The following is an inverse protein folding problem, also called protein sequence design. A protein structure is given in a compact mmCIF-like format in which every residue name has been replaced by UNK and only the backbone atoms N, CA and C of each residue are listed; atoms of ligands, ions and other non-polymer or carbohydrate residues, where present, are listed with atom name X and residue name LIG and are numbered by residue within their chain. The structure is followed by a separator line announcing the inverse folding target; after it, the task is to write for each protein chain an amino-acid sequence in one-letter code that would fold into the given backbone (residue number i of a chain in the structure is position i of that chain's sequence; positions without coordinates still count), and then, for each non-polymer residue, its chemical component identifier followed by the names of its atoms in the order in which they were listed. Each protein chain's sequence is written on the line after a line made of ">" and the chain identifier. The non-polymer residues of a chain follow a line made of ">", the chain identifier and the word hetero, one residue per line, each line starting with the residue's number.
data_IF_771768285292
#
_entry.id   IF_771768285292
#
_cell.length_a   1.000
_cell.length_b   1.000
_cell.length_c   1.000
_cell.angle_alpha   90.00
_cell.angle_beta   90.00
_cell.angle_gamma   90.00
#
_symmetry.space_group_name_H-M   'P 1'
#
loop_
_entity.id
_entity.type
_entity.pdbx_description
1 polymer ?
#
# COMPACT_ATOMS: atom_id res chain seq x y z
N UNK A 1 15.23 -27.12 0.77
CA UNK A 1 14.85 -26.94 -0.17
C UNK A 1 13.51 -27.32 -1.31
N UNK A 2 13.60 -28.79 -0.71
CA UNK A 2 12.56 -30.08 -1.47
C UNK A 2 10.92 -29.77 -1.39
N UNK A 3 10.56 -28.87 0.12
CA UNK A 3 9.42 -28.45 0.18
C UNK A 3 8.48 -27.08 -0.20
N UNK A 4 9.30 -26.26 -1.31
CA UNK A 4 8.60 -24.60 -1.57
C UNK A 4 7.85 -25.38 -3.29
N UNK A 5 8.61 -26.40 -4.01
CA UNK A 5 7.54 -26.63 -4.93
C UNK A 5 6.65 -27.45 -4.54
N UNK A 6 6.70 -28.16 -3.28
CA UNK A 6 5.05 -29.13 -2.79
C UNK A 6 4.60 -28.20 -2.44
N UNK A 7 4.49 -26.62 -1.47
CA UNK A 7 3.75 -25.73 -0.98
C UNK A 7 2.79 -24.82 -2.08
N UNK A 8 3.78 -24.80 -2.85
CA UNK A 8 3.23 -24.31 -4.91
C UNK A 8 1.96 -24.45 -5.03
N UNK A 9 0.89 -24.59 -3.89
CA UNK A 9 -0.20 -25.01 -5.13
C UNK A 9 -1.01 -23.49 -6.01
N UNK A 10 -2.30 -23.92 -6.54
CA UNK A 10 -2.73 -23.12 -7.20
C UNK A 10 -3.24 -21.97 -6.45
N UNK A 11 -3.84 -22.35 -5.14
CA UNK A 11 -4.36 -21.20 -4.58
C UNK A 11 -3.32 -20.49 -3.74
N UNK A 12 -2.06 -20.92 -3.74
CA UNK A 12 -1.27 -19.82 -2.76
C UNK A 12 -0.63 -18.97 -4.12
N UNK A 13 -0.75 -19.23 -5.19
CA UNK A 13 -0.27 -18.48 -6.57
C UNK A 13 -1.77 -17.44 -6.66
N UNK A 14 -2.79 -17.69 -6.83
CA UNK A 14 -3.78 -17.15 -6.56
C UNK A 14 -4.09 -15.82 -5.71
N UNK A 15 -3.69 -16.34 -4.44
CA UNK A 15 -3.79 -15.52 -3.15
C UNK A 15 -2.55 -14.26 -3.22
N UNK A 16 -1.44 -14.76 -3.97
CA UNK A 16 -0.07 -13.79 -3.96
C UNK A 16 -0.50 -13.17 -4.68
N UNK A 17 -1.13 -13.16 -5.98
CA UNK A 17 -1.45 -12.20 -7.47
C UNK A 17 -2.60 -11.28 -6.71
N UNK A 18 -3.55 -12.06 -5.91
CA UNK A 18 -4.35 -10.77 -5.66
C UNK A 18 -4.16 -10.08 -4.84
N UNK A 19 -3.28 -10.39 -3.69
CA UNK A 19 -2.55 -10.01 -2.75
C UNK A 19 -1.47 -8.49 -3.11
N UNK A 20 -1.02 -8.48 -4.27
CA UNK A 20 0.02 -8.25 -5.30
C UNK A 20 -0.96 -7.02 -5.41
N UNK A 21 -2.11 -7.20 -6.61
CA UNK A 21 -3.09 -6.80 -7.49
C UNK A 21 -3.50 -5.77 -6.25
N UNK A 22 -4.19 -6.18 -5.29
CA UNK A 22 -4.77 -4.77 -4.07
C UNK A 22 -3.51 -4.17 -3.91
N UNK A 23 -2.80 -4.53 -3.32
CA UNK A 23 -1.48 -3.67 -2.88
C UNK A 23 -1.09 -2.23 -4.10
N UNK A 24 -1.27 -2.58 -5.42
CA UNK A 24 -0.64 -1.99 -5.79
C UNK A 24 -2.18 -0.97 -6.46
N UNK A 25 -3.08 -1.49 -6.50
CA UNK A 25 -4.43 -1.02 -6.69
C UNK A 25 -5.23 0.52 -6.57
N UNK A 26 -4.21 0.29 -5.03
CA UNK A 26 -4.56 1.56 -3.99
C UNK A 26 -3.66 2.85 -3.94
N UNK A 27 -2.73 1.87 -3.43
CA UNK A 27 -1.79 2.88 -2.46
C UNK A 27 -0.62 3.29 -3.56
N UNK A 28 -0.30 2.67 -4.41
CA UNK A 28 0.78 3.28 -5.61
C UNK A 28 0.07 4.54 -6.34
N UNK A 29 -1.32 4.71 -6.45
CA UNK A 29 -1.62 5.61 -7.18
C UNK A 29 -1.54 7.22 -6.36
N UNK A 30 -1.39 6.93 -4.65
CA UNK A 30 -0.72 8.20 -4.11
C UNK A 30 0.94 8.32 -4.66
N UNK A 31 1.88 7.24 -4.47
CA UNK A 31 2.90 7.29 -5.34
C UNK A 31 3.04 8.29 -6.62
N UNK A 32 2.04 7.84 -7.62
CA UNK A 32 2.18 8.82 -8.64
C UNK A 32 1.71 10.51 -8.55
N UNK A 33 1.03 10.71 -7.50
CA UNK A 33 0.52 11.70 -7.51
C UNK A 33 1.30 12.50 -6.95
N UNK A 34 2.06 11.93 -5.61
CA UNK A 34 3.39 13.04 -5.11
C UNK A 34 4.49 13.17 -6.20
N UNK A 35 4.58 12.59 -6.74
CA UNK A 35 5.85 12.24 -8.31
C UNK A 35 5.73 13.22 -9.16
N UNK A 36 3.80 13.36 -9.19
CA UNK A 36 3.54 14.46 -9.99
C UNK A 36 3.08 15.83 -9.58
N UNK A 37 3.12 16.18 -8.45
CA UNK A 37 2.93 17.46 -7.45
C UNK A 37 4.55 17.72 -7.35
N UNK A 38 5.52 16.63 -7.13
CA UNK A 38 7.10 17.59 -7.03
C UNK A 38 7.33 17.64 -8.33
N UNK A 39 6.78 17.11 -9.58
CA UNK A 39 7.67 17.06 -10.87
C UNK A 39 9.15 16.27 -11.06
N UNK A 40 8.95 14.85 -10.47
CA UNK A 40 9.72 14.02 -10.66
C UNK A 40 10.34 13.47 -11.82
N UNK A 41 11.33 12.80 -12.54
CA UNK A 41 10.83 12.68 -13.54
C UNK A 41 10.32 11.30 -13.90
N UNK A 42 10.42 10.45 -15.13
CA UNK A 42 9.69 9.07 -15.04
C UNK A 42 11.30 8.50 -14.73
N UNK A 43 12.14 8.55 -14.73
CA UNK A 43 13.32 8.20 -14.22
C UNK A 43 12.84 7.54 -12.80
N UNK A 44 13.12 8.61 -11.99
CA UNK A 44 12.87 9.15 -10.50
C UNK A 44 11.79 8.27 -9.99
N UNK A 45 10.60 8.14 -10.56
CA UNK A 45 9.37 7.38 -10.57
C UNK A 45 9.28 6.15 -10.91
N UNK A 46 10.06 5.78 -11.48
CA UNK A 46 10.36 4.35 -11.96
C UNK A 46 11.24 3.38 -10.81
N UNK A 47 12.32 4.59 -10.62
CA UNK A 47 13.23 4.32 -9.10
C UNK A 47 12.67 3.55 -7.69
N UNK A 48 11.47 4.47 -7.44
CA UNK A 48 11.16 4.21 -6.44
C UNK A 48 9.73 3.59 -6.27
N UNK A 49 9.18 3.50 -7.83
CA UNK A 49 8.24 2.08 -7.81
C UNK A 49 8.59 0.38 -7.91
N UNK A 50 10.52 0.68 -8.64
CA UNK A 50 11.07 -0.67 -8.53
C UNK A 50 11.54 -0.80 -6.96
N UNK A 51 12.02 0.32 -6.38
CA UNK A 51 12.28 0.13 -4.93
C UNK A 51 11.50 -0.73 -3.73
N UNK A 52 10.18 -0.06 -4.03
CA UNK A 52 8.80 -0.54 -3.73
C UNK A 52 8.83 -1.87 -3.98
N UNK A 53 8.82 -2.03 -5.17
CA UNK A 53 8.61 -3.71 -5.56
C UNK A 53 9.38 -4.61 -5.20
N UNK A 54 10.57 -4.30 -5.55
CA UNK A 54 11.91 -5.63 -5.59
C UNK A 54 12.20 -5.25 -3.79
N UNK A 55 12.21 -4.50 -3.15
CA UNK A 55 12.18 -4.55 -1.46
C UNK A 55 11.42 -5.03 -0.90
N UNK A 56 10.10 -5.08 -1.18
CA UNK A 56 8.83 -5.92 -0.19
C UNK A 56 9.20 -7.01 -1.06
N UNK A 57 9.26 -7.65 -2.50
CA UNK A 57 9.12 -9.16 -2.93
C UNK A 57 10.33 -9.96 -2.13
N UNK A 58 11.58 -9.08 -2.31
CA UNK A 58 13.05 -9.62 -1.49
C UNK A 58 12.94 -10.41 0.02
N UNK A 59 12.54 -8.77 1.13
CA UNK A 59 12.13 -9.11 2.19
C UNK A 59 10.81 -9.87 2.74
N UNK A 60 9.90 -9.93 1.94
CA UNK A 60 8.74 -11.01 2.48
C UNK A 60 9.08 -12.22 1.87
N UNK A 61 9.88 -12.66 1.00
CA UNK A 61 10.58 -14.22 0.60
C UNK A 61 11.36 -14.56 1.68
N UNK A 62 12.10 -13.51 1.84
CA UNK A 62 13.33 -13.91 2.51
C UNK A 62 12.63 -14.12 4.22
N UNK A 63 12.02 -13.70 4.97
CA UNK A 63 11.44 -13.20 6.07
C UNK A 63 10.45 -14.76 6.13
N UNK A 64 9.46 -14.53 5.08
CA UNK A 64 8.50 -15.75 5.10
C UNK A 64 9.35 -17.08 5.07
N UNK A 65 9.86 -17.40 4.28
CA UNK A 65 11.38 -18.72 4.31
C UNK A 65 12.15 -18.71 5.80
N UNK A 66 12.75 -17.81 6.25
CA UNK A 66 13.33 -17.98 7.42
C UNK A 66 12.44 -18.20 8.46
N UNK A 67 10.98 -17.67 8.90
CA UNK A 67 10.27 -17.88 9.82
C UNK A 67 9.55 -18.92 9.73
N UNK A 68 9.19 -19.30 8.19
CA UNK A 68 8.27 -20.60 7.99
C UNK A 68 6.23 -19.77 7.98
N UNK A 69 6.33 -19.20 8.16
CA UNK A 69 5.04 -17.98 7.90
C UNK A 69 5.09 -17.13 7.10
N UNK A 70 3.56 -16.72 6.66
CA UNK A 70 3.53 -15.51 5.14
C UNK A 70 3.64 -14.49 6.15
N UNK A 71 4.56 -14.04 5.51
CA UNK A 71 5.18 -12.23 5.91
C UNK A 71 4.93 -11.78 4.28
N UNK A 72 3.62 -10.64 4.78
CA UNK A 72 3.95 -9.44 3.82
C UNK A 72 4.77 -8.37 3.75
N UNK A 73 5.19 -7.99 3.58
CA UNK A 73 6.55 -6.35 3.77
C UNK A 73 5.53 -5.29 2.64
N UNK A 74 5.08 -4.65 3.28
CA UNK A 74 4.48 -3.46 2.53
C UNK A 74 5.01 -1.86 2.32
N UNK A 75 4.63 -1.38 2.22
CA UNK A 75 5.67 0.43 2.08
C UNK A 75 4.57 1.33 3.20
N UNK A 76 4.98 2.34 3.54
CA UNK A 76 4.09 3.09 4.58
C UNK A 76 3.27 3.80 3.92
N UNK A 77 2.22 3.59 3.90
CA UNK A 77 1.32 4.15 3.15
C UNK A 77 0.92 5.25 4.05
N UNK A 78 0.99 6.00 5.22
CA UNK A 78 0.79 7.04 5.38
C UNK A 78 2.04 8.00 5.84
N UNK A 79 3.07 7.70 4.99
CA UNK A 79 4.11 8.54 4.89
C UNK A 79 3.84 8.87 3.33
N UNK A 80 3.63 7.86 2.43
CA UNK A 80 3.54 8.12 1.26
C UNK A 80 2.75 9.44 0.77
N UNK A 81 1.23 9.17 1.60
CA UNK A 81 0.24 10.39 1.94
C UNK A 81 0.83 11.81 2.36
N UNK A 82 2.17 11.75 3.14
CA UNK A 82 2.42 13.03 3.58
C UNK A 82 3.55 13.21 2.24
N UNK A 83 4.30 12.55 2.01
CA UNK A 83 4.90 13.16 0.94
C UNK A 83 4.15 14.03 -0.26
N UNK A 84 2.74 13.68 -0.38
CA UNK A 84 2.14 14.31 -1.64
C UNK A 84 1.97 15.77 -1.12
N UNK A 85 2.17 16.10 -0.42
CA UNK A 85 1.93 17.77 0.29
C UNK A 85 3.52 18.22 0.60
N UNK A 86 4.21 17.25 1.41
CA UNK A 86 5.86 17.80 1.60
C UNK A 86 6.75 17.97 0.36
N UNK A 87 6.87 16.70 -0.55
CA UNK A 87 7.76 16.51 -1.26
C UNK A 87 8.16 17.66 -1.93
N UNK A 88 6.83 18.63 -2.66
CA UNK A 88 7.65 19.76 -3.28
C UNK A 88 8.43 20.84 -2.88
N UNK A 89 8.27 20.99 -1.01
CA UNK A 89 9.01 22.11 -0.43
C UNK A 89 10.19 21.31 -0.09
N UNK A 90 10.33 20.08 0.49
CA UNK A 90 11.71 19.78 0.65
C UNK A 90 12.95 19.03 -0.38
N UNK A 91 11.86 18.78 -1.70
CA UNK A 91 12.72 17.58 -2.42
C UNK A 91 13.14 16.35 -2.30
N UNK A 92 13.20 15.35 -3.08
CA UNK A 92 13.36 14.27 -3.37
C UNK A 92 14.66 14.02 -2.20
N UNK A 93 15.73 14.26 -2.67
CA UNK A 93 17.17 14.34 -1.50
C UNK A 93 16.48 14.07 -0.05
N UNK A 94 16.15 15.10 0.57
CA UNK A 94 15.97 14.81 1.65
C UNK A 94 14.39 14.15 2.27
N UNK A 95 13.85 13.81 1.17
CA UNK A 95 13.10 13.11 1.60
C UNK A 95 13.16 11.12 2.01
N UNK A 96 14.24 11.12 0.99
CA UNK A 96 14.84 10.12 0.75
C UNK A 96 15.71 9.98 2.32
N UNK A 97 16.36 11.02 2.73
CA UNK A 97 17.28 10.90 4.22
C UNK A 97 16.76 10.67 5.27
N UNK A 98 15.38 11.59 5.05
CA UNK A 98 14.94 11.60 6.21
C UNK A 98 14.02 9.76 6.32
N UNK A 99 13.33 9.01 5.37
CA UNK A 99 13.06 7.77 5.25
C UNK A 99 14.33 7.04 5.86
N UNK A 100 15.19 6.92 5.66
CA UNK A 100 16.68 6.45 6.15
C UNK A 100 16.76 6.71 7.63
N UNK A 101 16.61 7.49 8.10
CA UNK A 101 17.08 8.24 9.32
C UNK A 101 15.70 7.23 10.22
N UNK A 102 14.48 7.37 9.62
CA UNK A 102 13.06 7.18 10.53
C UNK A 102 13.10 5.68 10.07
N UNK A 103 13.27 5.25 9.25
CA UNK A 103 13.50 3.45 9.05
C UNK A 103 14.71 3.00 10.03
N UNK A 104 15.66 3.77 9.85
CA UNK A 104 16.30 3.61 11.47
C UNK A 104 16.33 3.26 12.16
N UNK A 105 15.47 4.52 12.68
CA UNK A 105 15.14 4.47 14.26
C UNK A 105 14.07 3.69 14.07
N UNK A 106 13.17 3.18 14.04
CA UNK A 106 11.94 2.33 13.79
C UNK A 106 12.74 0.92 13.65
N UNK A 107 14.07 0.62 12.99
CA UNK A 107 14.87 -0.80 13.15
C UNK A 107 15.14 -0.72 14.36
N UNK A 108 15.56 0.29 14.88
CA UNK A 108 17.02 -0.03 16.45
C UNK A 108 15.41 0.26 17.55
N UNK A 109 14.31 0.68 17.38
CA UNK A 109 13.60 0.53 18.56
C UNK A 109 12.64 -0.89 18.10
N UNK A 110 12.29 -1.29 17.05
CA UNK A 110 11.54 -2.55 16.70
C UNK A 110 12.73 -3.95 17.02
N UNK A 111 14.10 -3.90 17.22
CA UNK A 111 14.94 -4.65 17.57
C UNK A 111 15.18 -4.65 19.60
N UNK A 112 14.56 -3.79 19.73
CA UNK A 112 14.32 -3.46 21.26
C UNK A 112 13.36 -3.67 22.03
N UNK A 113 13.13 -4.36 23.34
CA UNK A 113 12.20 -4.51 23.71
C UNK A 113 11.67 -3.49 24.42
N UNK A 114 11.92 -1.77 23.72
CA UNK A 114 10.96 -0.49 24.18
C UNK A 114 10.02 -0.24 23.22
N UNK A 115 9.84 -1.35 22.12
CA UNK A 115 8.99 -1.24 21.39
C UNK A 115 7.46 -1.54 21.65
N UNK A 116 7.61 -2.92 22.83
CA UNK A 116 6.05 -2.83 23.58
C UNK A 116 5.62 -2.26 24.74
N UNK A 117 6.97 -1.27 24.83
CA UNK A 117 6.76 0.03 26.28
C UNK A 117 5.89 1.30 25.30
N UNK A 118 6.61 1.34 24.41
CA UNK A 118 6.00 2.64 23.33
C UNK A 118 4.47 2.05 22.52
N UNK A 119 4.34 1.36 22.37
CA UNK A 119 3.18 1.02 21.91
C UNK A 119 1.65 0.67 23.19
N UNK A 120 2.47 0.15 23.75
CA UNK A 120 1.51 0.69 25.69
C UNK A 120 1.09 1.46 25.73
N UNK A 121 1.86 2.92 25.38
CA UNK A 121 1.55 4.25 26.00
C UNK A 121 0.73 4.73 24.51
N UNK A 122 0.58 4.23 23.28
CA UNK A 122 0.03 4.81 22.51
C UNK A 122 -1.15 4.18 22.42
N UNK A 123 -2.70 5.36 23.07
CA UNK A 123 -3.82 4.56 23.21
C UNK A 123 -4.07 4.20 21.60
N UNK A 124 -5.00 2.99 21.53
CA UNK A 124 -6.00 2.97 20.48
C UNK A 124 -6.58 4.03 19.77
N UNK A 125 -7.28 4.50 20.99
CA UNK A 125 -7.89 5.62 19.99
C UNK A 125 -6.81 6.77 19.10
N UNK A 126 -6.03 6.64 19.55
CA UNK A 126 -5.24 7.97 18.50
C UNK A 126 -4.71 6.88 17.19
N UNK A 127 -4.23 6.05 17.50
CA UNK A 127 -4.01 5.03 16.35
C UNK A 127 -5.15 4.96 15.70
N UNK A 128 -6.73 4.32 16.08
CA UNK A 128 -7.98 4.85 15.27
C UNK A 128 -7.77 6.01 14.62
N UNK A 129 -7.91 7.00 15.35
CA UNK A 129 -7.94 8.10 14.95
C UNK A 129 -6.54 8.83 13.99
N UNK A 130 -5.53 8.23 13.55
CA UNK A 130 -4.91 8.66 12.41
C UNK A 130 -5.52 7.92 11.43
N UNK A 131 -5.52 6.85 11.59
CA UNK A 131 -6.10 5.85 10.21
C UNK A 131 -7.21 6.40 9.84
N UNK A 132 -8.37 7.09 10.34
CA UNK A 132 -9.47 7.38 10.51
C UNK A 132 -9.08 8.94 9.38
N UNK A 133 -8.51 10.00 9.95
CA UNK A 133 -8.48 11.06 9.00
C UNK A 133 -7.77 10.69 8.10
N UNK A 134 -6.66 9.68 7.80
CA UNK A 134 -6.33 9.95 6.32
C UNK A 134 -6.55 9.09 5.44
N UNK A 135 -8.05 7.93 6.01
CA UNK A 135 -8.83 7.07 5.35
C UNK A 135 -9.94 8.11 5.03
N UNK A 136 -10.08 8.66 5.71
CA UNK A 136 -11.22 9.79 5.38
C UNK A 136 -11.02 10.81 4.17
N UNK A 137 -9.99 11.58 4.22
CA UNK A 137 -9.39 12.69 3.02
C UNK A 137 -9.46 11.78 1.94
N UNK A 138 -8.73 10.51 1.85
CA UNK A 138 -9.55 9.69 0.37
C UNK A 138 -10.64 9.36 0.61
N UNK A 139 -11.68 9.45 0.96
CA UNK A 139 -12.98 8.83 0.90
C UNK A 139 -13.66 9.79 0.02
N UNK A 140 -13.03 11.15 0.69
CA UNK A 140 -14.13 12.51 0.23
C UNK A 140 -13.39 13.09 -0.70
N UNK A 141 -11.66 12.82 -1.03
CA UNK A 141 -11.42 12.58 -2.71
C UNK A 141 -12.74 11.59 -3.94
N UNK A 142 -12.54 10.54 -3.53
CA UNK A 142 -13.12 10.06 -4.22
C UNK A 142 -14.64 10.50 -4.10
N UNK A 143 -15.18 11.19 -3.51
CA UNK A 143 -16.72 11.68 -3.78
C UNK A 143 -16.68 13.39 -4.35
N UNK A 144 -15.41 14.10 -4.61
CA UNK A 144 -15.38 15.00 -5.44
C UNK A 144 -14.98 14.51 -6.21
N UNK A 145 -14.32 13.65 -7.06
CA UNK A 145 -14.39 12.94 -7.86
C UNK A 145 -15.28 12.44 -8.73
N UNK A 146 -16.62 11.80 -8.11
CA UNK A 146 -17.79 11.32 -8.67
C UNK A 146 -18.70 12.15 -9.66
N UNK A 147 -18.54 13.34 -9.85
CA UNK A 147 -19.63 14.29 -10.87
C UNK A 147 -18.50 14.03 -11.62
N UNK A 148 -17.17 13.67 -12.63
CA UNK A 148 -16.49 13.44 -13.24
C UNK A 148 -16.67 12.74 -14.21
N UNK A 149 -16.76 11.51 -13.10
CA UNK A 149 -16.39 10.03 -13.48
C UNK A 149 -17.71 9.43 -12.95
N UNK A 150 -19.55 9.43 -12.68
CA UNK A 150 -20.58 8.75 -12.18
C UNK A 150 -20.70 7.15 -12.19
N UNK A 151 -20.61 6.69 -13.69
CA UNK A 151 -20.57 5.58 -14.35
C UNK A 151 -19.31 4.89 -13.59
N UNK A 152 -18.24 5.00 -13.89
CA UNK A 152 -17.06 4.93 -13.69
C UNK A 152 -17.00 4.08 -11.94
N UNK A 153 -17.37 5.45 -11.33
CA UNK A 153 -17.11 5.01 -9.65
C UNK A 153 -18.46 4.86 -8.97
N UNK A 154 -19.70 4.41 -9.79
CA UNK A 154 -20.93 3.89 -9.62
C UNK A 154 -20.53 2.48 -9.78
N UNK A 155 -20.37 2.38 -10.84
CA UNK A 155 -19.68 0.66 -11.36
C UNK A 155 -19.05 0.11 -10.11
N UNK A 156 -17.46 0.43 -9.90
CA UNK A 156 -16.84 0.26 -8.82
C UNK A 156 -17.85 -0.30 -7.44
N UNK A 157 -18.49 0.78 -6.96
CA UNK A 157 -19.05 0.89 -5.81
C UNK A 157 -19.83 -0.35 -5.98
N UNK A 158 -20.61 -0.53 -6.44
CA UNK A 158 -21.99 -1.52 -7.10
C UNK A 158 -21.16 -2.79 -7.23
N UNK A 159 -19.98 -3.24 -7.78
CA UNK A 159 -19.03 -4.43 -8.03
C UNK A 159 -18.17 -4.63 -6.61
N UNK A 160 -18.44 -3.76 -6.14
CA UNK A 160 -17.73 -3.87 -4.76
C UNK A 160 -18.38 -4.56 -3.75
N UNK A 161 -19.90 -4.19 -3.44
CA UNK A 161 -20.79 -4.22 -2.71
C UNK A 161 -21.36 -5.61 -2.98
N UNK A 162 -21.63 -6.11 -4.41
CA UNK A 162 -21.77 -7.23 -4.84
C UNK A 162 -20.76 -8.32 -4.50
N UNK A 163 -19.67 -8.39 -5.36
CA UNK A 163 -18.57 -9.53 -4.66
C UNK A 163 -18.06 -8.93 -3.35
N UNK A 164 -18.52 -8.51 -2.23
CA UNK A 164 -18.51 -8.47 -1.45
C UNK A 164 -18.76 -9.21 -0.03
N UNK A 165 -20.32 -9.32 -0.83
CA UNK A 165 -21.69 -10.83 0.21
C UNK A 165 -21.22 -11.44 -0.54
N UNK A 166 -21.10 -11.72 -2.02
CA UNK A 166 -20.94 -13.41 -2.80
C UNK A 166 -19.61 -14.11 -2.24
N UNK A 167 -18.67 -13.28 -2.58
CA UNK A 167 -17.10 -13.80 -2.79
C UNK A 167 -16.00 -12.55 -2.20
N UNK A 168 -15.66 -12.42 -0.44
CA UNK A 168 -15.13 -10.75 -0.44
C UNK A 168 -13.62 -11.29 -0.62
N UNK A 169 -13.19 -12.66 -1.15
CA UNK A 169 -11.74 -12.86 -1.58
C UNK A 169 -11.34 -12.27 -2.56
N UNK A 170 -12.55 -11.59 -3.86
CA UNK A 170 -12.53 -11.49 -5.23
C UNK A 170 -13.22 -10.25 -5.17
N UNK A 171 -13.70 -9.44 -4.67
CA UNK A 171 -14.63 -8.52 -4.43
C UNK A 171 -13.73 -6.90 -5.01
N UNK A 172 -12.25 -6.72 -4.24
CA UNK A 172 -11.10 -5.82 -4.81
C UNK A 172 -10.45 -6.19 -6.02
N UNK A 173 -10.54 -7.29 -6.65
CA UNK A 173 -10.10 -7.83 -8.30
C UNK A 173 -11.22 -7.63 -9.37
N UNK A 174 -12.02 -7.72 -8.42
CA UNK A 174 -13.48 -7.32 -9.17
C UNK A 174 -13.57 -5.98 -9.55
N UNK A 175 -13.38 -5.02 -9.02
CA UNK A 175 -13.97 -3.48 -8.91
C UNK A 175 -13.01 -3.34 -9.50
N UNK A 176 -11.70 -3.52 -9.65
CA UNK A 176 -10.46 -3.17 -10.61
C UNK A 176 -10.64 -3.66 -11.92
N UNK A 177 -10.97 -4.57 -12.30
CA UNK A 177 -11.36 -5.26 -13.68
C UNK A 177 -12.74 -4.85 -14.43
N UNK A 178 -13.45 -4.24 -13.39
CA UNK A 178 -14.72 -3.35 -14.18
C UNK A 178 -14.21 -2.21 -13.75
N UNK A 179 -13.47 -1.19 -13.19
CA UNK A 179 -13.03 -0.25 -13.27
C UNK A 179 -11.96 0.56 -14.20
N UNK A 180 -11.33 -0.85 -14.67
CA UNK A 180 -10.08 -0.58 -15.81
C UNK A 180 -10.85 -0.56 -17.18
N UNK A 181 -11.86 -1.52 -17.06
CA UNK A 181 -12.55 -1.91 -18.48
C UNK A 181 -13.57 -0.89 -18.67
N UNK A 182 -14.18 -0.04 -17.91
CA UNK A 182 -14.20 1.59 -17.69
C UNK A 182 -14.01 2.18 -18.27
N UNK A 183 -12.53 2.32 -18.03
CA UNK A 183 -11.38 3.56 -17.85
C UNK A 183 -10.66 3.30 -19.06
N UNK A 184 -10.27 2.15 -19.48
CA UNK A 184 -10.01 1.92 -21.25
C UNK A 184 -11.17 2.53 -22.46
#
# INVERSE_FOLDING_TARGET
>A
MPTLFRDLSLSAVIAGFIATLISYAGPLVIIFHAAEQAHLSAVELSSWVWAISIGSAVLGAFLSLKYKVPVVVAWSIPGSALLVTALPQIGLNQAVGAYLVANLLLWVIGYSAVFDKLLAHLPGSIAAGMQAGILFSFGIQTFRSAPEAPLLIGAMFLTYIGFRKLWPRYAVAAVLVVGAGIAL
#
